data_IF_513389058521
#
_entry.id   IF_513389058521
#
_cell.length_a   1.000
_cell.length_b   1.000
_cell.length_c   1.000
_cell.angle_alpha   90.00
_cell.angle_beta   90.00
_cell.angle_gamma   90.00
#
_symmetry.space_group_name_H-M   'P 1'
#
loop_
_entity.id
_entity.type
_entity.pdbx_description
1 polymer ?
#
# COMPACT_ATOMS: atom_id res chain seq x y z
N UNK A 1 12.97 -22.29 -5.61
CA UNK A 1 13.31 -22.06 -4.69
C UNK A 1 13.75 -20.89 -3.88
N UNK A 2 13.22 -20.22 -2.63
CA UNK A 2 13.29 -18.76 -2.51
C UNK A 2 15.08 -18.36 -2.31
N UNK A 3 15.13 -16.82 -2.62
CA UNK A 3 16.06 -16.08 -2.68
C UNK A 3 15.58 -15.15 -1.83
N UNK A 4 16.97 -13.99 -1.61
CA UNK A 4 16.84 -13.20 -0.21
C UNK A 4 16.67 -11.81 -1.55
N UNK A 5 16.49 -12.05 -2.63
CA UNK A 5 16.42 -10.83 -3.53
C UNK A 5 14.83 -10.99 -3.44
N UNK A 6 14.83 -12.37 -3.75
CA UNK A 6 13.17 -12.81 -3.67
C UNK A 6 11.87 -12.39 -2.60
N UNK A 7 12.41 -12.10 -1.68
CA UNK A 7 11.90 -11.61 -0.58
C UNK A 7 12.04 -10.12 -0.50
N UNK A 8 13.29 -9.72 -0.60
CA UNK A 8 13.44 -8.24 -0.28
C UNK A 8 12.95 -7.26 -1.52
N UNK A 9 13.37 -7.77 -2.82
CA UNK A 9 12.13 -7.21 -3.57
C UNK A 9 10.91 -6.75 -3.32
N UNK A 10 9.92 -7.78 -3.17
CA UNK A 10 8.43 -7.57 -2.63
C UNK A 10 8.16 -6.70 -0.99
N UNK A 11 9.39 -7.07 -0.34
CA UNK A 11 9.38 -6.58 0.99
C UNK A 11 9.55 -5.40 0.85
N UNK A 12 10.28 -4.25 -0.27
CA UNK A 12 10.61 -3.41 -0.59
C UNK A 12 9.01 -2.46 -1.12
N UNK A 13 8.55 -2.78 -1.74
CA UNK A 13 7.09 -2.55 -2.36
C UNK A 13 6.40 -2.16 -1.34
N UNK A 14 6.15 -3.40 -0.11
CA UNK A 14 5.21 -3.22 0.78
C UNK A 14 5.66 -2.03 1.74
N UNK A 15 6.31 -2.04 1.36
CA UNK A 15 6.86 -1.07 2.75
C UNK A 15 6.96 0.20 1.95
N UNK A 16 7.27 1.00 0.97
CA UNK A 16 7.53 1.91 0.28
C UNK A 16 5.17 1.94 0.06
N UNK A 17 4.78 1.18 -0.01
CA UNK A 17 3.30 1.37 -0.30
C UNK A 17 2.72 2.01 0.91
N UNK A 18 2.98 1.04 2.33
CA UNK A 18 2.59 1.47 3.64
C UNK A 18 3.11 2.87 4.00
N UNK A 19 4.49 3.27 3.58
CA UNK A 19 4.98 4.48 4.01
C UNK A 19 3.67 5.70 3.33
N UNK A 20 4.13 5.34 2.16
CA UNK A 20 2.90 6.42 0.98
C UNK A 20 1.40 6.36 0.99
N UNK A 21 0.79 5.08 1.52
CA UNK A 21 -0.53 5.38 1.78
C UNK A 21 -0.52 6.58 3.51
N UNK A 22 0.45 5.77 4.42
CA UNK A 22 0.39 6.96 5.75
C UNK A 22 0.62 8.55 5.29
N UNK A 23 1.10 8.50 4.49
CA UNK A 23 1.33 10.35 4.20
C UNK A 23 -0.18 10.64 3.24
N UNK A 24 -0.53 9.25 2.13
CA UNK A 24 -1.73 10.03 1.40
C UNK A 24 -3.03 10.17 2.27
N UNK A 25 -3.42 9.21 3.09
CA UNK A 25 -4.58 8.92 4.47
C UNK A 25 -4.30 10.02 5.33
N UNK A 26 -3.39 10.77 5.96
CA UNK A 26 -2.59 11.54 6.72
C UNK A 26 -3.36 12.95 5.84
N UNK A 27 -2.44 13.33 4.77
CA UNK A 27 -3.03 14.45 3.95
C UNK A 27 -4.55 14.56 3.88
N UNK A 28 -4.87 13.36 3.54
CA UNK A 28 -6.42 13.96 3.24
C UNK A 28 -7.23 13.64 4.80
N UNK A 29 -7.13 13.46 5.72
CA UNK A 29 -7.70 13.60 6.91
C UNK A 29 -7.35 14.67 7.43
N UNK A 30 -6.59 15.31 7.34
CA UNK A 30 -5.83 16.73 7.89
C UNK A 30 -6.87 17.74 7.20
N UNK A 31 -6.41 17.53 5.72
CA UNK A 31 -7.54 18.48 4.77
C UNK A 31 -9.15 18.31 5.01
N UNK A 32 -9.29 17.12 5.10
CA UNK A 32 -11.25 16.70 5.50
C UNK A 32 -11.57 17.86 6.91
N UNK A 33 -10.55 17.61 7.78
CA UNK A 33 -10.85 18.06 9.25
C UNK A 33 -10.92 19.67 9.28
N UNK A 34 -10.14 20.35 7.87
CA UNK A 34 -9.62 22.29 8.61
C UNK A 34 -10.81 22.55 7.16
N UNK A 35 -11.82 22.13 6.80
CA UNK A 35 -13.03 22.45 6.35
C UNK A 35 -13.73 23.73 5.89
N UNK A 36 -13.18 24.74 7.01
CA UNK A 36 -13.51 26.06 7.05
C UNK A 36 -13.20 27.17 6.26
N UNK A 37 -12.37 26.65 4.78
CA UNK A 37 -11.28 27.70 4.60
C UNK A 37 -11.71 27.57 2.71
N UNK A 38 -12.70 27.92 2.13
CA UNK A 38 -13.35 27.67 0.87
C UNK A 38 -13.32 27.83 0.34
N UNK A 39 -12.04 27.37 -0.39
CA UNK A 39 -11.63 27.64 -1.77
C UNK A 39 -10.82 26.51 -2.55
N UNK A 40 -10.50 25.54 -1.14
CA UNK A 40 -9.38 24.41 -1.73
C UNK A 40 -9.93 23.22 -1.62
N UNK A 41 -11.49 22.94 -2.07
CA UNK A 41 -11.86 22.10 -1.98
C UNK A 41 -12.26 21.48 -3.15
N UNK A 42 -12.08 22.09 -4.74
CA UNK A 42 -12.52 21.59 -5.54
C UNK A 42 -11.04 20.91 -6.36
N UNK A 43 -9.88 21.98 -5.58
CA UNK A 43 -8.43 21.64 -6.47
C UNK A 43 -7.76 20.30 -5.59
N UNK A 44 -8.69 19.93 -4.39
CA UNK A 44 -8.18 18.87 -3.94
C UNK A 44 -8.86 17.95 -4.03
N UNK A 45 -9.92 17.51 -4.47
CA UNK A 45 -10.55 16.46 -5.02
C UNK A 45 -9.79 16.03 -6.34
N UNK A 46 -9.71 17.24 -7.34
CA UNK A 46 -8.85 16.84 -8.80
C UNK A 46 -7.74 16.20 -8.48
N UNK A 47 -6.73 16.68 -7.17
CA UNK A 47 -5.60 16.28 -6.92
C UNK A 47 -5.58 14.71 -6.43
N UNK A 48 -6.50 14.24 -5.67
CA UNK A 48 -6.87 12.94 -4.94
C UNK A 48 -7.13 12.39 -6.30
N UNK A 49 -7.73 12.82 -7.14
CA UNK A 49 -8.30 11.58 -8.06
C UNK A 49 -7.14 11.61 -8.78
N UNK A 50 -6.30 12.68 -9.41
CA UNK A 50 -4.71 12.22 -10.12
C UNK A 50 -4.13 11.34 -9.29
N UNK A 51 -3.62 11.83 -8.09
CA UNK A 51 -2.95 10.70 -7.30
C UNK A 51 -3.63 9.39 -7.33
N UNK A 52 -4.71 8.75 -7.05
CA UNK A 52 -5.11 7.48 -7.05
C UNK A 52 -5.21 7.08 -8.67
N UNK A 53 -4.95 8.10 -9.72
CA UNK A 53 -4.43 7.24 -11.14
C UNK A 53 -3.13 6.93 -11.07
N UNK A 54 -2.12 7.98 -10.66
CA UNK A 54 -1.20 7.52 -10.82
C UNK A 54 -0.65 6.39 -9.82
N UNK A 55 -1.00 6.06 -9.01
CA UNK A 55 -0.93 5.38 -7.64
C UNK A 55 -0.93 4.18 -8.77
N UNK A 56 -2.67 3.59 -9.17
CA UNK A 56 -3.22 2.54 -9.66
C UNK A 56 -2.43 2.55 -11.06
N UNK A 57 -1.95 3.51 -11.90
CA UNK A 57 -0.55 2.83 -13.11
C UNK A 57 0.87 2.54 -12.56
N UNK A 58 1.04 3.25 -11.72
CA UNK A 58 2.09 2.49 -11.34
C UNK A 58 2.07 0.99 -10.21
N UNK A 59 1.12 0.75 -10.21
CA UNK A 59 0.66 -0.68 -9.38
C UNK A 59 0.33 -1.49 -10.85
N UNK A 60 -0.38 -1.21 -11.68
CA UNK A 60 -0.20 -1.97 -12.99
C UNK A 60 1.12 -1.76 -13.88
N UNK A 61 1.46 -0.84 -13.69
CA UNK A 61 2.67 -1.07 -14.54
C UNK A 61 3.81 -2.37 -13.83
N UNK A 62 4.10 -1.70 -12.46
CA UNK A 62 4.48 -3.05 -11.73
C UNK A 62 4.39 -4.55 -11.68
N UNK A 63 2.81 -4.95 -11.84
CA UNK A 63 1.75 -6.06 -11.90
C UNK A 63 2.62 -6.58 -13.20
N UNK A 64 2.49 -5.64 -14.53
CA UNK A 64 2.84 -6.47 -15.44
C UNK A 64 4.28 -6.91 -15.84
N UNK A 65 5.23 -6.06 -15.38
CA UNK A 65 6.61 -6.23 -15.43
C UNK A 65 6.87 -7.44 -14.64
N UNK A 66 6.09 -7.48 -13.46
CA UNK A 66 6.24 -8.80 -12.47
C UNK A 66 5.63 -9.98 -13.32
N UNK A 67 4.66 -10.00 -14.07
CA UNK A 67 4.49 -10.95 -13.81
C UNK A 67 4.70 -11.85 -15.39
N UNK A 68 5.47 -10.30 -16.57
CA UNK A 68 6.15 -10.63 -17.53
C UNK A 68 7.52 -11.24 -17.12
N UNK A 69 8.69 -10.72 -15.98
CA UNK A 69 9.80 -11.60 -15.60
C UNK A 69 9.36 -12.56 -14.84
N UNK A 70 8.21 -12.92 -14.43
CA UNK A 70 8.07 -14.28 -13.74
C UNK A 70 7.69 -15.33 -14.92
N UNK A 71 7.44 -14.62 -16.26
CA UNK A 71 7.48 -15.93 -17.38
C UNK A 71 8.24 -16.00 -18.19
N UNK A 72 8.85 -14.54 -19.01
CA UNK A 72 9.67 -14.69 -19.43
C UNK A 72 11.00 -14.28 -19.33
N UNK A 73 11.42 -14.38 -18.20
CA UNK A 73 12.86 -14.02 -17.54
C UNK A 73 13.75 -15.38 -17.83
N UNK A 74 15.08 -14.71 -17.81
CA UNK A 74 15.96 -16.35 -17.68
C UNK A 74 15.32 -17.07 -16.95
N UNK A 75 15.21 -18.50 -17.24
CA UNK A 75 14.53 -19.38 -16.76
C UNK A 75 13.33 -19.52 -16.35
N UNK A 76 12.07 -18.46 -16.56
CA UNK A 76 10.80 -18.47 -16.67
C UNK A 76 9.87 -19.78 -17.80
N UNK A 77 9.15 -20.22 -17.06
CA UNK A 77 8.20 -21.49 -18.23
C UNK A 77 7.83 -20.83 -19.52
N UNK A 78 7.68 -19.77 -19.62
CA UNK A 78 7.42 -19.42 -21.05
C UNK A 78 6.29 -19.44 -21.55
N UNK A 79 5.43 -19.76 -20.21
CA UNK A 79 3.63 -19.87 -20.93
C UNK A 79 3.49 -21.26 -20.61
N UNK A 80 4.72 -22.17 -20.46
CA UNK A 80 4.28 -23.33 -20.29
C UNK A 80 3.93 -24.04 -18.99
N UNK A 81 2.74 -24.33 -18.51
CA UNK A 81 2.18 -24.98 -17.38
C UNK A 81 2.57 -26.04 -16.90
N UNK A 82 2.44 -27.28 -17.71
CA UNK A 82 2.82 -28.67 -17.64
C UNK A 82 3.60 -29.05 -18.68
N UNK A 83 4.48 -29.71 -17.73
CA UNK A 83 5.44 -30.20 -19.28
C UNK A 83 5.30 -32.05 -19.81
N UNK A 84 4.96 -31.94 -21.04
CA UNK A 84 3.95 -33.21 -21.80
C UNK A 84 4.65 -34.30 -21.78
N UNK A 85 6.63 -33.70 -21.74
CA UNK A 85 7.09 -34.77 -21.30
C UNK A 85 7.72 -35.61 -20.30
N UNK A 86 8.36 -34.98 -19.63
CA UNK A 86 8.35 -35.12 -18.03
C UNK A 86 7.08 -35.54 -17.26
N UNK A 87 6.05 -35.17 -17.71
CA UNK A 87 4.44 -35.46 -17.15
C UNK A 87 4.78 -35.03 -15.49
N UNK A 88 5.03 -33.89 -15.69
CA UNK A 88 4.71 -32.86 -14.48
C UNK A 88 4.75 -31.38 -14.44
N UNK A 89 4.11 -30.67 -13.67
CA UNK A 89 4.08 -29.48 -13.98
C UNK A 89 5.06 -28.41 -13.67
N UNK A 90 5.27 -27.62 -14.52
CA UNK A 90 6.36 -26.65 -14.60
C UNK A 90 6.49 -25.61 -14.09
N UNK A 91 7.41 -24.82 -13.14
CA UNK A 91 7.41 -23.85 -12.41
C UNK A 91 6.66 -23.20 -12.06
N UNK A 92 5.64 -24.24 -11.21
CA UNK A 92 4.49 -23.97 -10.13
C UNK A 92 4.59 -22.28 -9.13
N UNK A 93 6.27 -22.18 -8.81
CA UNK A 93 6.06 -21.46 -8.07
C UNK A 93 6.55 -20.05 -8.72
N UNK A 94 6.80 -20.01 -9.81
CA UNK A 94 6.59 -18.65 -10.58
C UNK A 94 5.29 -18.31 -11.42
N UNK A 95 4.69 -19.42 -11.19
CA UNK A 95 3.33 -19.60 -11.84
C UNK A 95 2.43 -18.81 -10.66
N UNK A 96 2.25 -19.35 -9.14
CA UNK A 96 1.95 -18.69 -8.04
C UNK A 96 2.06 -17.41 -8.38
N UNK A 97 3.44 -16.60 -8.10
CA UNK A 97 3.94 -15.26 -8.55
C UNK A 97 3.27 -14.85 -9.28
N UNK A 98 2.89 -15.57 -10.64
CA UNK A 98 2.32 -14.37 -11.96
C UNK A 98 1.29 -14.09 -11.43
N UNK A 99 0.58 -15.08 -10.49
CA UNK A 99 -0.79 -15.52 -10.08
C UNK A 99 -1.09 -13.68 -8.96
N UNK A 100 -0.11 -13.93 -8.28
CA UNK A 100 0.11 -13.13 -7.60
C UNK A 100 -0.15 -11.68 -8.38
N UNK A 101 0.54 -11.15 -8.81
CA UNK A 101 0.53 -10.34 -9.49
C UNK A 101 0.03 -9.97 -10.21
N UNK A 102 -0.75 -11.19 -11.41
CA UNK A 102 -2.42 -10.43 -11.74
C UNK A 102 -3.62 -10.58 -11.19
N UNK A 103 -3.74 -10.36 -9.70
CA UNK A 103 -4.67 -10.21 -8.98
C UNK A 103 -4.91 -8.41 -8.38
N UNK A 104 -3.30 -8.04 -8.32
CA UNK A 104 -2.85 -7.00 -7.91
C UNK A 104 -2.73 -5.63 -9.25
N UNK A 105 -2.66 -6.66 -10.43
CA UNK A 105 -3.26 -5.89 -12.07
C UNK A 105 -4.38 -5.80 -12.27
N UNK A 106 -5.15 -6.57 -11.74
CA UNK A 106 -6.37 -6.45 -11.74
C UNK A 106 -7.43 -5.37 -10.73
N UNK A 107 -6.95 -5.59 -9.64
CA UNK A 107 -7.19 -3.80 -8.89
C UNK A 107 -6.63 -2.83 -8.99
N UNK A 108 -5.94 -2.70 -9.69
CA UNK A 108 -4.80 -1.26 -10.18
C UNK A 108 -6.02 -1.15 -11.62
N UNK A 109 -6.32 -2.34 -12.53
CA UNK A 109 -7.14 -1.80 -13.35
C UNK A 109 -8.68 -1.55 -12.93
N UNK A 110 -9.16 -1.74 -12.15
CA UNK A 110 -10.08 -1.80 -11.80
C UNK A 110 -10.46 -0.09 -10.93
N UNK A 111 -9.27 -0.14 -10.02
CA UNK A 111 -9.34 1.14 -9.64
C UNK A 111 -8.81 2.48 -10.69
N UNK A 112 -8.26 2.16 -11.80
CA UNK A 112 -8.10 3.08 -12.93
C UNK A 112 -8.80 3.11 -13.44
N UNK A 113 -10.16 2.34 -13.55
CA UNK A 113 -11.18 2.71 -15.02
C UNK A 113 -12.29 3.23 -13.78
N UNK A 114 -12.24 2.91 -12.45
CA UNK A 114 -13.26 3.75 -11.24
C UNK A 114 -12.84 5.52 -11.34
N UNK A 115 -11.50 5.39 -11.26
CA UNK A 115 -11.11 6.65 -11.34
C UNK A 115 -10.79 7.40 -12.32
N UNK A 116 -11.37 7.15 -13.47
CA UNK A 116 -11.02 8.03 -14.96
C UNK A 116 -12.38 7.94 -15.51
N UNK A 117 -13.51 6.95 -15.14
CA UNK A 117 -14.47 7.17 -16.12
C UNK A 117 -15.76 6.95 -15.11
N UNK A 118 -15.86 7.23 -14.09
CA UNK A 118 -16.69 6.91 -12.76
C UNK A 118 -17.58 6.27 -13.00
N UNK A 119 -17.62 5.29 -13.84
CA UNK A 119 -18.67 3.51 -13.87
C UNK A 119 -18.73 2.64 -13.09
N UNK A 120 -18.29 2.71 -12.05
CA UNK A 120 -18.61 2.11 -11.25
C UNK A 120 -18.60 2.76 -9.64
N UNK A 121 -19.24 1.76 -8.50
CA UNK A 121 -18.86 2.35 -6.84
C UNK A 121 -17.91 2.31 -6.57
N UNK A 122 -17.27 3.58 -5.84
CA UNK A 122 -15.88 4.16 -5.48
C UNK A 122 -15.57 2.39 -4.18
N UNK A 123 -16.46 2.29 -3.73
CA UNK A 123 -16.42 0.87 -2.61
C UNK A 123 -15.59 -0.37 -3.61
N UNK A 124 -15.58 -0.59 -5.00
CA UNK A 124 -15.14 -1.31 -5.21
C UNK A 124 -13.22 -1.41 -5.58
N UNK A 125 -12.96 -0.22 -5.48
CA UNK A 125 -11.88 -0.24 -5.54
C UNK A 125 -11.09 -1.11 -3.85
N UNK A 126 -11.68 -0.99 -3.25
CA UNK A 126 -11.28 -1.64 -1.47
C UNK A 126 -11.48 -2.66 -1.67
N UNK A 127 -12.61 -3.54 -2.32
CA UNK A 127 -12.97 -4.49 -2.54
C UNK A 127 -12.09 -5.32 -3.04
N UNK A 128 -11.51 -4.86 -4.30
CA UNK A 128 -10.38 -5.53 -4.97
C UNK A 128 -9.22 -5.51 -4.91
N UNK A 129 -8.83 -4.61 -3.60
CA UNK A 129 -7.69 -4.59 -2.65
C UNK A 129 -7.92 -5.83 -1.98
N UNK A 130 -8.82 -5.82 -1.53
CA UNK A 130 -9.08 -6.61 0.05
C UNK A 130 -8.83 -8.57 -0.80
N UNK A 131 -9.51 -8.82 -2.19
CA UNK A 131 -9.10 -9.55 -2.62
C UNK A 131 -8.01 -9.70 -3.10
N UNK A 132 -6.79 -8.72 -3.52
CA UNK A 132 -6.08 -8.73 -4.14
C UNK A 132 -5.04 -9.39 -3.24
N UNK A 133 -4.67 -8.72 -1.92
CA UNK A 133 -4.38 -9.43 -0.35
C UNK A 133 -4.78 -11.01 -0.14
N UNK A 134 -6.32 -10.91 -0.12
CA UNK A 134 -6.36 -12.05 0.46
C UNK A 134 -5.87 -13.89 -1.01
N UNK A 135 -6.01 -12.92 -2.12
CA UNK A 135 -5.13 -14.29 -3.19
C UNK A 135 -3.56 -14.31 -2.70
N UNK A 136 -3.01 -13.06 -2.04
CA UNK A 136 -1.91 -13.48 -2.26
C UNK A 136 -1.76 -14.58 -0.77
N UNK A 137 -2.28 -13.89 0.18
CA UNK A 137 -2.26 -14.95 1.69
C UNK A 137 -2.47 -16.34 1.40
N UNK A 138 -3.44 -16.21 0.53
CA UNK A 138 -4.22 -17.99 0.37
C UNK A 138 -3.44 -19.18 -0.93
N UNK A 139 -2.12 -18.11 -1.38
CA UNK A 139 -1.07 -18.93 -2.45
C UNK A 139 0.00 -18.93 -1.52
N UNK A 140 0.43 -17.95 -0.66
CA UNK A 140 1.39 -18.26 -0.10
C UNK A 140 1.12 -19.55 1.07
N UNK A 141 -0.27 -19.41 2.09
CA UNK A 141 -0.46 -20.57 2.60
C UNK A 141 0.00 -21.81 2.29
N UNK A 142 -0.52 -22.12 1.06
CA UNK A 142 -0.32 -23.72 0.34
C UNK A 142 0.98 -24.04 -0.53
N UNK A 143 2.08 -22.64 -0.12
CA UNK A 143 3.47 -23.04 -0.59
C UNK A 143 4.13 -23.13 0.36
N UNK A 144 3.96 -23.76 1.57
CA UNK A 144 4.72 -23.68 2.98
C UNK A 144 4.63 -25.30 3.03
N UNK A 145 4.17 -26.20 2.03
CA UNK A 145 4.06 -27.46 2.39
C UNK A 145 5.34 -27.95 2.13
N UNK A 146 5.97 -29.18 2.82
CA UNK A 146 7.58 -29.90 2.73
C UNK A 146 8.37 -28.81 3.04
N UNK A 147 8.48 -27.54 3.96
CA UNK A 147 9.31 -27.00 4.63
C UNK A 147 9.89 -27.21 5.42
N UNK A 148 11.11 -26.61 6.18
CA UNK A 148 11.47 -26.84 7.66
C UNK A 148 11.08 -25.80 8.62
N UNK A 149 10.83 -26.42 9.80
CA UNK A 149 9.74 -25.62 10.82
C UNK A 149 10.06 -24.36 10.71
N UNK A 150 11.17 -23.77 10.91
CA UNK A 150 11.76 -22.37 11.19
C UNK A 150 11.61 -21.65 10.11
N UNK A 151 11.10 -22.08 8.65
CA UNK A 151 10.78 -21.78 7.39
C UNK A 151 8.99 -21.27 7.17
N UNK A 152 8.79 -22.69 7.58
CA UNK A 152 7.04 -22.34 8.06
C UNK A 152 6.87 -21.45 9.12
N UNK A 153 7.42 -21.03 10.09
CA UNK A 153 6.89 -20.21 10.74
C UNK A 153 7.00 -18.90 10.67
N UNK A 154 8.42 -18.22 10.28
CA UNK A 154 8.31 -16.98 9.20
C UNK A 154 7.32 -16.73 8.68
N UNK A 155 6.91 -17.51 7.37
CA UNK A 155 5.98 -17.18 6.92
C UNK A 155 4.25 -17.44 7.14
N UNK A 156 4.13 -17.92 8.11
CA UNK A 156 3.49 -18.38 9.14
C UNK A 156 2.48 -16.89 10.06
N UNK A 157 3.86 -16.20 10.22
CA UNK A 157 4.46 -14.69 10.91
C UNK A 157 3.56 -13.91 9.44
N UNK A 158 4.23 -13.91 8.68
CA UNK A 158 3.76 -13.07 7.23
C UNK A 158 2.60 -13.12 7.14
N UNK A 159 1.59 -14.66 6.75
CA UNK A 159 0.27 -14.60 6.81
C UNK A 159 -0.50 -13.79 8.19
N UNK A 160 -0.18 -13.33 8.91
CA UNK A 160 -1.30 -12.96 10.27
C UNK A 160 -1.06 -11.27 9.37
N UNK A 161 0.02 -10.76 8.66
CA UNK A 161 0.09 -9.31 8.44
C UNK A 161 -1.05 -9.04 7.39
N UNK A 162 -0.98 -10.56 6.04
CA UNK A 162 -1.81 -10.55 5.07
C UNK A 162 -3.20 -10.42 5.02
N UNK A 163 -3.72 -11.62 6.06
CA UNK A 163 -4.71 -12.03 6.40
C UNK A 163 -5.22 -10.47 7.37
N UNK A 164 -4.49 -9.86 8.15
CA UNK A 164 -4.80 -8.65 8.83
C UNK A 164 -5.03 -7.93 8.01
N UNK A 165 -4.36 -7.74 6.33
CA UNK A 165 -4.56 -6.33 5.79
C UNK A 165 -5.80 -6.35 5.00
N UNK A 166 -5.93 -7.99 4.42
CA UNK A 166 -7.36 -8.52 3.76
C UNK A 166 -8.28 -7.98 4.67
N UNK A 167 -8.57 -8.20 6.00
CA UNK A 167 -9.45 -8.05 6.75
C UNK A 167 -9.92 -6.64 6.79
N UNK A 168 -8.93 -5.80 7.34
CA UNK A 168 -8.68 -4.88 7.20
C UNK A 168 -9.67 -4.02 6.29
N UNK A 169 -8.68 -3.88 4.73
CA UNK A 169 -9.55 -3.53 3.76
C UNK A 169 -10.88 -4.08 3.34
N UNK A 170 -11.14 -5.03 3.80
CA UNK A 170 -12.65 -5.30 3.60
C UNK A 170 -13.61 -4.53 4.60
N UNK A 171 -12.89 -4.38 5.56
CA UNK A 171 -13.77 -3.74 6.55
C UNK A 171 -13.98 -2.08 6.28
N UNK A 172 -13.10 -1.34 5.68
CA UNK A 172 -12.99 -0.55 4.84
C UNK A 172 -13.98 -0.15 3.40
N UNK A 173 -14.38 -1.22 3.30
CA UNK A 173 -15.63 -0.69 2.29
C UNK A 173 -16.52 -0.38 3.12
N UNK A 174 -17.39 -1.16 4.25
CA UNK A 174 -18.09 -0.28 5.07
C UNK A 174 -18.10 0.78 6.13
N UNK A 175 -16.76 1.34 6.31
CA UNK A 175 -15.85 1.94 7.06
C UNK A 175 -15.57 2.88 6.39
N UNK A 176 -15.78 3.80 5.13
CA UNK A 176 -14.99 4.60 4.06
C UNK A 176 -14.25 5.53 5.10
N UNK A 177 -13.23 5.78 4.84
CA UNK A 177 -12.92 7.31 5.58
C UNK A 177 -12.56 7.22 7.06
N UNK A 178 -12.24 6.28 7.84
CA UNK A 178 -12.16 6.07 9.26
C UNK A 178 -10.64 5.82 8.87
N UNK A 179 -10.41 6.90 9.53
CA UNK A 179 -8.75 6.96 10.01
C UNK A 179 -7.91 6.34 10.65
N UNK A 180 -8.72 5.34 11.63
CA UNK A 180 -7.96 4.48 12.31
C UNK A 180 -7.75 2.98 11.27
N UNK A 181 -8.60 2.41 10.72
CA UNK A 181 -8.75 1.98 9.57
C UNK A 181 -7.64 1.60 8.49
N UNK A 182 -7.22 3.04 7.93
CA UNK A 182 -6.74 3.51 6.97
C UNK A 182 -5.07 3.22 7.55
N UNK A 183 -5.28 3.66 8.65
CA UNK A 183 -3.48 3.60 9.69
C UNK A 183 -3.36 2.27 10.09
N UNK A 184 -4.55 1.35 10.22
CA UNK A 184 -3.98 0.10 10.77
C UNK A 184 -3.72 -0.47 9.19
N UNK A 185 -4.14 -0.56 8.66
CA UNK A 185 -3.68 -1.15 7.12
C UNK A 185 -2.70 -0.68 6.74
N UNK A 186 -2.31 0.23 6.69
CA UNK A 186 -0.88 1.35 6.44
C UNK A 186 -0.04 0.43 7.41
N UNK A 187 -0.16 0.50 8.99
CA UNK A 187 0.37 -0.39 9.59
C UNK A 187 0.85 -1.32 9.60
N UNK A 188 -0.06 -2.53 8.81
CA UNK A 188 0.12 -3.94 8.79
C UNK A 188 0.96 -3.72 7.38
N UNK A 189 0.46 -3.39 6.27
CA UNK A 189 1.21 -2.94 5.04
C UNK A 189 3.03 -2.99 5.38
N UNK A 190 3.49 -1.91 6.16
CA UNK A 190 4.78 -1.66 6.68
C UNK A 190 5.04 -2.59 7.71
N UNK A 191 4.13 -4.11 8.30
CA UNK A 191 4.94 -5.46 9.17
C UNK A 191 5.17 -5.91 7.88
N UNK A 192 3.88 -6.53 6.86
CA UNK A 192 4.21 -7.28 5.84
C UNK A 192 5.97 -6.89 5.06
N UNK A 193 5.94 -5.22 5.10
CA UNK A 193 7.02 -5.37 4.16
C UNK A 193 8.29 -5.58 4.99
N UNK A 194 8.30 -5.15 6.56
CA UNK A 194 9.50 -5.26 6.71
C UNK A 194 10.08 -6.75 7.51
N UNK A 195 8.83 -7.58 7.26
CA UNK A 195 8.63 -8.62 7.85
C UNK A 195 9.28 -9.97 6.38
N UNK A 196 8.90 -9.50 5.06
CA UNK A 196 9.88 -9.68 3.96
C UNK A 196 11.11 -9.76 4.26
N UNK A 197 11.50 -8.68 4.29
CA UNK A 197 12.92 -8.63 4.67
C UNK A 197 13.84 -9.37 5.45
N UNK A 198 12.70 -9.60 6.95
CA UNK A 198 13.69 -10.52 8.43
C UNK A 198 13.32 -12.07 7.54
N UNK A 199 12.23 -12.45 6.91
CA UNK A 199 12.23 -13.44 5.98
C UNK A 199 13.65 -13.80 5.14
N UNK A 200 14.03 -12.93 4.28
CA UNK A 200 15.63 -12.69 3.45
C UNK A 200 16.41 -12.88 4.43
N UNK A 201 16.66 -12.56 5.57
CA UNK A 201 17.73 -12.31 6.32
C UNK A 201 17.66 -13.76 7.49
N UNK A 202 16.83 -14.31 7.63
CA UNK A 202 16.49 -15.55 8.39
C UNK A 202 17.06 -16.93 7.45
N UNK A 203 16.29 -16.75 6.53
CA UNK A 203 16.16 -17.90 5.09
C UNK A 203 17.62 -18.02 4.68
N UNK A 204 17.65 -16.60 3.84
CA UNK A 204 18.83 -16.38 2.96
C UNK A 204 19.58 -15.26 3.49
N UNK A 205 20.78 -15.58 4.27
CA UNK A 205 21.67 -14.64 5.13
C UNK A 205 22.29 -13.92 4.39
N UNK A 206 22.79 -12.69 4.03
CA UNK A 206 23.42 -12.23 2.73
C UNK A 206 24.99 -12.38 3.04
N UNK A 207 25.01 -12.46 4.61
CA UNK A 207 26.29 -12.42 5.47
C UNK A 207 25.97 -12.93 6.67
N UNK A 208 26.80 -13.54 7.52
CA UNK A 208 27.04 -14.24 9.03
C UNK A 208 26.59 -15.54 8.61
N UNK A 209 26.21 -16.41 10.01
CA UNK A 209 26.21 -17.65 10.58
C UNK A 209 24.58 -17.68 9.98
N UNK A 210 24.59 -19.16 9.34
CA UNK A 210 23.51 -19.76 9.33
C UNK A 210 22.91 -20.12 10.14
N UNK A 211 21.01 -20.10 10.34
CA UNK A 211 20.30 -20.01 11.12
C UNK A 211 20.02 -22.02 11.38
N UNK A 212 19.56 -22.71 12.93
CA UNK A 212 18.94 -23.62 12.54
C UNK A 212 17.41 -23.70 12.03
N UNK A 213 17.22 -24.32 11.80
CA UNK A 213 15.77 -24.70 10.82
C UNK A 213 15.25 -25.13 11.82
N UNK A 214 15.69 -25.87 12.52
CA UNK A 214 14.67 -27.07 13.68
C UNK A 214 15.24 -26.30 15.12
N UNK A 215 15.70 -25.53 15.45
CA UNK A 215 15.66 -25.15 16.99
C UNK A 215 14.63 -24.43 17.07
N UNK A 216 13.82 -25.09 18.42
CA UNK A 216 12.90 -24.36 19.10
C UNK A 216 12.70 -22.89 19.37
N UNK A 217 14.04 -22.37 20.04
CA UNK A 217 14.42 -21.20 20.10
C UNK A 217 14.64 -20.43 19.20
N UNK A 218 14.77 -20.74 17.98
CA UNK A 218 14.92 -19.92 17.03
C UNK A 218 13.51 -19.52 16.50
N UNK A 219 12.82 -20.17 16.67
CA UNK A 219 10.56 -19.86 16.17
C UNK A 219 10.73 -18.72 17.98
N UNK A 220 11.11 -18.95 18.85
CA UNK A 220 10.62 -18.44 20.20
C UNK A 220 11.15 -17.05 19.94
N UNK A 221 12.55 -16.51 19.31
CA UNK A 221 13.26 -15.59 19.03
C UNK A 221 12.34 -14.80 18.18
N UNK A 222 12.09 -15.35 16.66
CA UNK A 222 11.65 -14.74 16.12
C UNK A 222 10.02 -14.22 16.15
N UNK A 223 9.35 -14.92 17.10
CA UNK A 223 7.95 -14.71 17.36
C UNK A 223 8.34 -13.04 18.27
N UNK A 224 9.05 -13.39 18.79
CA UNK A 224 9.36 -12.04 19.48
C UNK A 224 9.60 -10.63 18.91
N UNK A 225 10.52 -11.02 17.96
CA UNK A 225 11.07 -10.00 16.46
C UNK A 225 9.74 -9.58 15.63
N UNK A 226 8.84 -10.39 15.53
CA UNK A 226 7.58 -10.32 14.63
C UNK A 226 6.81 -9.08 15.63
N UNK A 227 6.69 -9.00 16.91
CA UNK A 227 6.04 -8.23 17.95
C UNK A 227 6.81 -6.53 17.57
N UNK A 228 8.38 -6.48 18.07
CA UNK A 228 9.19 -5.02 17.37
C UNK A 228 8.58 -4.70 16.78
N UNK A 229 8.48 -5.85 14.99
CA UNK A 229 8.51 -5.42 14.04
C UNK A 229 7.09 -4.04 13.66
N UNK A 230 5.84 -5.18 14.59
CA UNK A 230 5.01 -4.27 14.82
C UNK A 230 4.89 -3.28 15.47
N UNK A 231 5.19 -3.11 16.84
CA UNK A 231 5.84 -1.76 17.70
C UNK A 231 6.50 -1.10 16.60
N UNK A 232 7.48 -0.99 15.85
CA UNK A 232 8.44 0.12 15.55
C UNK A 232 7.19 0.75 14.31
N UNK A 233 6.34 -0.65 13.52
CA UNK A 233 5.34 -0.29 12.38
C UNK A 233 4.24 1.17 12.90
N UNK A 234 4.02 0.43 13.94
CA UNK A 234 2.65 1.89 14.89
C UNK A 234 3.53 2.70 15.11
N UNK A 235 4.37 2.51 15.67
CA UNK A 235 5.54 4.27 15.60
C UNK A 235 6.16 4.61 14.82
N UNK A 236 6.27 4.47 13.62
CA UNK A 236 6.64 4.73 12.13
C UNK A 236 5.23 5.38 11.79
N UNK A 237 3.91 4.45 11.43
CA UNK A 237 2.68 5.53 11.44
C UNK A 237 2.77 6.68 11.90
N UNK A 238 2.09 6.52 13.07
CA UNK A 238 1.96 7.64 14.31
C UNK A 238 2.76 8.97 14.17
N UNK A 239 3.99 8.33 13.88
CA UNK A 239 4.94 9.48 14.01
C UNK A 239 4.50 10.17 12.34
N UNK A 240 4.52 9.51 11.45
CA UNK A 240 4.09 10.29 9.88
C UNK A 240 3.10 10.69 9.76
N UNK A 241 1.95 9.74 10.35
CA UNK A 241 0.84 10.98 10.58
C UNK A 241 0.62 12.19 11.47
N UNK A 242 1.19 12.48 13.06
CA UNK A 242 1.92 13.48 13.23
C UNK A 242 2.76 14.33 12.47
N UNK A 243 3.70 14.00 12.03
CA UNK A 243 4.29 15.26 11.09
C UNK A 243 3.22 15.60 9.97
N UNK A 244 2.47 15.03 8.99
CA UNK A 244 1.99 15.48 7.96
C UNK A 244 0.58 16.08 8.85
N UNK A 245 0.06 15.78 9.54
CA UNK A 245 -1.05 16.73 10.26
C UNK A 245 -0.32 17.99 11.04
N UNK A 246 0.89 17.79 10.88
CA UNK A 246 1.25 19.40 12.19
C UNK A 246 1.51 20.17 10.72
N UNK A 247 2.02 19.69 9.38
CA UNK A 247 2.98 20.31 7.92
C UNK A 247 1.76 20.91 7.53
N UNK A 248 0.43 20.19 7.13
CA UNK A 248 -1.08 20.27 6.35
C UNK A 248 -1.15 21.65 7.41
N UNK A 249 -1.28 21.91 8.67
CA UNK A 249 -2.16 22.71 9.92
C UNK A 249 -1.23 24.06 9.51
N UNK A 250 -0.03 23.81 9.87
CA UNK A 250 1.14 25.28 9.36
C UNK A 250 0.53 25.57 8.00
N UNK A 251 0.69 24.97 7.20
CA UNK A 251 0.36 25.66 6.07
C UNK A 251 -0.40 26.07 5.77
N UNK A 252 -2.02 25.86 6.79
CA UNK A 252 -2.96 26.46 5.85
C UNK A 252 -3.24 27.40 7.17
N UNK A 253 -2.80 27.54 7.82
CA UNK A 253 -2.60 28.89 8.83
C UNK A 253 -1.88 30.44 7.86
N UNK A 254 -0.67 29.49 7.42
CA UNK A 254 -0.05 30.67 6.10
C UNK A 254 -0.72 31.24 5.24
N UNK A 255 -1.43 30.42 5.20
CA UNK A 255 -2.47 31.02 3.92
C UNK A 255 -3.72 32.31 4.35
N UNK A 256 -3.65 33.67 3.87
CA UNK A 256 -4.60 34.59 4.47
C UNK A 256 -5.57 34.03 3.61
N UNK A 257 -7.02 34.69 4.20
CA UNK A 257 -8.29 34.67 3.57
C UNK A 257 -8.39 35.54 2.70
N UNK A 258 -8.41 35.11 1.68
CA UNK A 258 -8.32 35.99 0.04
C UNK A 258 -9.61 36.46 -0.09
N UNK A 259 -10.66 37.16 0.82
CA UNK A 259 -12.09 37.82 0.81
C UNK A 259 -11.95 38.97 1.53
N UNK A 260 -11.11 39.26 1.86
CA UNK A 260 -11.02 40.79 2.72
C UNK A 260 -10.38 42.24 1.81
N UNK A 261 -9.95 41.68 0.67
CA UNK A 261 -9.40 42.97 -0.35
C UNK A 261 -10.06 43.75 -1.29
N UNK A 262 -11.88 42.79 -1.24
CA UNK A 262 -12.52 43.34 -2.78
C UNK A 262 -13.80 44.70 -1.83
N UNK A 263 -13.64 44.46 -0.74
CA UNK A 263 -14.63 45.27 -0.31
C UNK A 263 -14.11 46.67 0.09
N UNK A 264 -13.12 46.70 0.37
CA UNK A 264 -12.27 47.94 0.64
C UNK A 264 -11.78 48.80 -0.24
N UNK A 265 -12.22 48.29 -1.49
CA UNK A 265 -12.13 48.99 -2.56
C UNK A 265 -13.33 49.81 -4.05
N UNK A 266 -13.61 49.44 -2.77
CA UNK A 266 -15.61 49.85 -3.40
C UNK A 266 -16.28 51.52 -2.47
N UNK A 267 -15.60 51.49 -1.49
CA UNK A 267 -15.95 52.61 -0.78
C UNK A 267 -14.91 54.22 -0.48
N UNK A 268 -14.59 54.39 -1.95
CA UNK A 268 -13.72 55.22 -2.14
C UNK A 268 -13.97 55.89 -3.88
N UNK A 269 -15.09 56.02 -4.27
CA UNK A 269 -15.24 57.60 -4.91
C UNK A 269 -16.13 58.47 -4.18
N UNK A 270 -15.27 59.50 -3.63
CA UNK A 270 -15.86 60.76 -3.33
C UNK A 270 -16.60 61.59 -4.83
N UNK A 271 -17.88 61.36 -4.88
CA UNK A 271 -18.78 62.28 -5.90
C UNK A 271 -18.37 63.25 -5.99
N UNK A 272 -17.91 63.47 -7.85
CA UNK A 272 -17.41 64.74 -8.17
C UNK A 272 -19.01 65.78 -8.63
N UNK A 273 -19.04 66.30 -7.36
CA UNK A 273 -20.12 67.26 -8.13
C UNK A 273 -19.79 68.50 -8.45
N UNK A 274 -19.50 68.60 -9.43
CA UNK A 274 -19.10 70.28 -10.19
C UNK A 274 -20.24 70.03 -11.42
N UNK A 275 -20.92 71.21 -11.67
CA UNK A 275 -21.77 72.41 -12.06
C UNK A 275 -23.50 71.63 -12.73
N UNK A 276 -24.06 72.21 -12.67
CA UNK A 276 -25.31 73.14 -13.46
C UNK A 276 -26.43 73.97 -12.92
N UNK A 277 -26.11 75.06 -13.64
CA UNK A 277 -26.70 76.14 -13.38
C UNK A 277 -27.10 76.58 -11.71
#
# INVERSE_FOLDING_TARGET
MGSFRGHALPGTFFLVAGIWWTVKYSIWHATRRNKGIGSTRLASRASQRRLEIIESSVILFFSLVGMLAEQFGSGGPKLQLYDFVEKHWDHLHSWHHATMYLFFGLFATVSLIIHTTEAAPLALDRLMLAIAFFNEGFLFLYHLHGRSMLDVHVHLLLLYAVFGETLVAFLEIFHRGNIILELLRCTLTVVQGTWFWEVGFVLYPPRGPEWDLKDPNNMMFITMCYSWHLAFAMLIVSVLYCIVSCAVHSRLKKTPPVEMGLLKARERDPESEDELM
#
